data_IF_573411585670
#
_entry.id   IF_573411585670
#
_cell.length_a   1.000
_cell.length_b   1.000
_cell.length_c   1.000
_cell.angle_alpha   90.00
_cell.angle_beta   90.00
_cell.angle_gamma   90.00
#
_symmetry.space_group_name_H-M   'P 1'
#
loop_
_entity.id
_entity.type
_entity.pdbx_description
1 polymer ?
#
# COMPACT_ATOMS: atom_id res chain seq x y z
N UNK A 1 -20.60 -6.19 -1.39
CA UNK A 1 -19.95 -6.79 -0.17
C UNK A 1 -20.15 -5.12 1.26
N UNK A 2 -21.06 -5.41 1.69
CA UNK A 2 -20.95 -4.21 2.82
C UNK A 2 -19.78 -4.61 3.68
N UNK A 3 -18.85 -3.30 3.88
CA UNK A 3 -17.72 -3.28 4.57
C UNK A 3 -18.18 -4.01 5.85
N UNK A 4 -17.91 -4.67 6.80
CA UNK A 4 -17.86 -4.49 8.31
C UNK A 4 -17.84 -3.90 8.67
N UNK A 5 -18.58 -3.22 9.69
CA UNK A 5 -18.12 -2.07 10.57
C UNK A 5 -16.90 -2.59 11.78
N UNK A 6 -16.00 -1.78 11.56
CA UNK A 6 -14.94 -2.57 12.64
C UNK A 6 -15.31 -1.42 14.18
N UNK A 7 -15.62 -2.48 15.15
CA UNK A 7 -16.01 -1.61 16.01
C UNK A 7 -15.13 -2.36 16.96
N UNK A 8 -14.96 -1.82 18.40
CA UNK A 8 -14.88 -2.36 19.86
C UNK A 8 -15.94 -1.49 20.82
N UNK A 9 -16.39 -1.80 21.40
CA UNK A 9 -17.43 -1.60 22.84
C UNK A 9 -18.13 -0.46 22.19
N UNK A 10 -18.44 -0.12 21.54
CA UNK A 10 -19.56 0.26 20.50
C UNK A 10 -18.51 1.99 19.65
N UNK A 11 -17.25 1.83 20.19
CA UNK A 11 -16.54 2.99 18.90
C UNK A 11 -15.93 2.31 17.65
N UNK A 12 -16.70 3.12 16.95
CA UNK A 12 -15.69 2.84 15.35
C UNK A 12 -14.52 2.70 15.05
N UNK A 13 -14.24 1.96 14.25
CA UNK A 13 -12.49 1.83 14.40
C UNK A 13 -12.26 2.15 12.91
N UNK A 14 -13.34 2.35 12.24
CA UNK A 14 -13.08 2.48 10.68
C UNK A 14 -12.69 3.71 9.81
N UNK A 15 -12.35 4.85 11.15
CA UNK A 15 -11.63 6.03 10.42
C UNK A 15 -10.12 6.18 10.76
N UNK A 16 -9.50 5.43 11.58
CA UNK A 16 -7.95 4.41 11.64
C UNK A 16 -7.74 4.50 10.41
N UNK A 17 -6.52 4.93 9.61
CA UNK A 17 -6.23 4.40 8.53
C UNK A 17 -4.78 4.76 8.75
N UNK A 18 -4.03 4.20 8.32
CA UNK A 18 -2.41 4.23 7.45
C UNK A 18 -2.46 5.30 6.59
N UNK A 19 -1.34 6.47 7.21
CA UNK A 19 -1.53 7.58 6.50
C UNK A 19 -0.29 7.07 4.64
N UNK A 20 0.37 5.98 5.06
CA UNK A 20 1.32 5.65 3.82
C UNK A 20 0.16 5.47 2.80
N UNK A 21 -0.98 4.74 2.85
CA UNK A 21 -2.15 4.30 1.42
C UNK A 21 -2.19 5.31 0.98
N UNK A 22 -2.54 6.50 0.95
CA UNK A 22 -2.87 7.48 0.17
C UNK A 22 -1.44 7.57 -0.64
N UNK A 23 -0.51 8.14 0.42
CA UNK A 23 1.18 8.00 -0.45
C UNK A 23 1.55 7.09 -1.30
N UNK A 24 1.08 5.50 -0.97
CA UNK A 24 1.45 4.70 -1.85
C UNK A 24 1.18 4.75 -3.12
N UNK A 25 -0.27 5.05 -3.12
CA UNK A 25 -1.71 5.22 -4.04
C UNK A 25 -1.27 6.01 -5.50
N UNK A 26 -0.52 7.55 -4.74
CA UNK A 26 0.11 8.42 -5.36
C UNK A 26 0.85 8.24 -6.15
N UNK A 27 2.18 7.74 -5.40
CA UNK A 27 3.19 7.27 -6.33
C UNK A 27 3.71 6.07 -7.39
N UNK A 28 2.49 5.61 -7.14
CA UNK A 28 2.46 3.98 -7.91
C UNK A 28 2.51 4.05 -9.22
N UNK A 29 2.28 4.89 -9.84
CA UNK A 29 2.14 5.08 -11.44
C UNK A 29 3.23 5.37 -11.81
N UNK A 30 3.81 6.44 -10.96
CA UNK A 30 5.30 7.14 -11.16
C UNK A 30 6.53 5.94 -11.39
N UNK A 31 6.41 5.01 -10.41
CA UNK A 31 7.12 3.65 -10.62
C UNK A 31 6.75 2.63 -11.53
N UNK A 32 5.39 2.34 -11.80
CA UNK A 32 5.36 1.89 -13.05
C UNK A 32 5.57 2.34 -14.19
N UNK A 33 5.50 3.43 -14.75
CA UNK A 33 6.35 4.14 -15.65
C UNK A 33 7.58 3.86 -15.97
N UNK A 34 8.39 3.27 -14.91
CA UNK A 34 9.77 2.97 -14.98
C UNK A 34 9.83 1.59 -15.78
N UNK A 35 8.84 0.59 -15.35
CA UNK A 35 9.06 -0.76 -15.96
C UNK A 35 7.91 -0.77 -17.48
N UNK A 36 8.61 -0.51 -18.52
CA UNK A 36 8.17 -0.34 -19.69
C UNK A 36 7.29 -1.38 -20.26
N UNK A 37 7.62 -2.93 -20.15
CA UNK A 37 7.76 -3.76 -20.28
C UNK A 37 6.78 -4.64 -19.48
N UNK A 38 6.51 -3.96 -18.35
CA UNK A 38 5.50 -4.76 -17.32
C UNK A 38 3.92 -4.30 -17.54
N UNK A 39 3.05 -5.08 -17.73
CA UNK A 39 1.41 -5.09 -17.75
C UNK A 39 1.11 -5.48 -16.35
N UNK A 40 0.28 -5.01 -15.43
CA UNK A 40 0.17 -5.38 -14.04
C UNK A 40 -0.79 -6.05 -14.31
N UNK A 41 -1.42 -7.02 -13.68
CA UNK A 41 -2.89 -7.24 -13.46
C UNK A 41 -3.26 -6.58 -12.10
N UNK A 42 -5.05 -6.85 -12.12
CA UNK A 42 -5.42 -6.33 -10.91
C UNK A 42 -5.14 -7.02 -10.07
N UNK A 43 -4.33 -8.34 -9.74
CA UNK A 43 -3.90 -8.75 -8.76
C UNK A 43 -2.60 -8.38 -8.33
N UNK A 44 -1.91 -8.18 -9.41
CA UNK A 44 -0.48 -7.69 -9.31
C UNK A 44 -0.56 -6.24 -8.17
N UNK A 45 -1.47 -5.60 -9.12
CA UNK A 45 -1.41 -3.96 -8.21
C UNK A 45 -2.04 -4.13 -6.72
N UNK A 46 -2.72 -4.98 -6.39
CA UNK A 46 -2.95 -5.64 -4.96
C UNK A 46 -2.27 -5.95 -4.19
N UNK A 47 -1.01 -6.74 -5.18
CA UNK A 47 0.31 -7.65 -4.06
C UNK A 47 0.81 -6.28 -4.15
N UNK A 48 1.68 -5.54 -4.94
CA UNK A 48 2.76 -4.94 -5.29
C UNK A 48 1.87 -3.60 -3.77
N UNK A 49 0.79 -3.08 -3.84
CA UNK A 49 0.35 -1.92 -2.46
C UNK A 49 0.51 -2.55 -1.26
N UNK A 50 0.10 -3.88 -1.06
CA UNK A 50 0.15 -4.60 0.38
C UNK A 50 1.55 -4.67 0.46
N UNK A 51 2.51 -5.28 -0.23
CA UNK A 51 3.70 -6.12 0.06
C UNK A 51 4.47 -4.28 0.37
N UNK A 52 4.20 -3.38 -0.48
CA UNK A 52 4.84 -1.79 -0.16
C UNK A 52 4.15 -1.56 1.21
N UNK A 53 3.10 -1.51 1.63
CA UNK A 53 3.01 -0.85 3.14
C UNK A 53 3.34 -2.37 4.11
N UNK A 54 3.59 -3.53 3.85
CA UNK A 54 4.03 -4.47 5.06
C UNK A 54 5.31 -4.13 4.88
N UNK A 55 5.75 -3.49 4.06
CA UNK A 55 7.70 -3.17 4.20
C UNK A 55 7.79 -1.50 4.91
N UNK A 56 6.37 -0.83 5.22
CA UNK A 56 7.30 0.44 5.44
C UNK A 56 6.68 0.83 7.10
N UNK A 57 6.95 1.05 7.68
CA UNK A 57 6.49 1.48 9.18
C UNK A 57 5.26 1.88 9.35
N UNK A 58 4.04 1.50 9.93
CA UNK A 58 2.75 1.21 10.09
C UNK A 58 2.88 2.94 10.54
N UNK A 59 1.88 4.39 10.44
CA UNK A 59 1.56 5.30 10.35
C UNK A 59 -0.02 5.69 10.08
N UNK A 60 -0.65 5.39 11.32
CA UNK A 60 -1.72 5.74 11.47
C UNK A 60 -2.58 6.95 11.94
N UNK A 61 -3.49 7.47 11.67
CA UNK A 61 -3.98 8.40 11.68
C UNK A 61 -5.31 8.66 12.62
N UNK A 62 -5.60 9.03 13.51
CA UNK A 62 -6.72 9.14 13.91
C UNK A 62 -7.41 10.58 13.74
N UNK A 63 -8.97 11.01 13.25
CA UNK A 63 -9.27 12.35 12.88
C UNK A 63 -9.06 13.19 14.11
N UNK A 64 -8.32 14.60 14.27
CA UNK A 64 -8.18 15.06 15.29
C UNK A 64 -6.71 14.83 16.02
N UNK A 65 -6.23 13.87 16.04
CA UNK A 65 -4.72 13.70 16.65
C UNK A 65 -3.66 14.80 16.08
N UNK A 66 -3.29 14.98 17.26
CA UNK A 66 -1.73 15.87 16.99
C UNK A 66 -0.52 15.05 16.61
N UNK A 67 0.07 15.49 15.17
CA UNK A 67 1.05 14.04 14.66
C UNK A 67 2.35 14.64 15.07
N UNK A 68 3.18 13.82 15.60
CA UNK A 68 4.38 14.52 16.69
C UNK A 68 5.65 14.42 15.86
N UNK A 69 5.62 13.35 14.52
CA UNK A 69 6.85 13.89 13.94
C UNK A 69 6.36 12.74 12.43
N UNK A 70 6.98 13.05 11.38
CA UNK A 70 6.88 12.79 9.54
C UNK A 70 8.26 12.03 9.95
N UNK A 71 8.00 10.59 9.77
CA UNK A 71 9.52 9.50 9.64
C UNK A 71 9.66 8.82 8.56
N UNK A 72 8.64 9.00 7.33
CA UNK A 72 8.75 7.63 6.15
C UNK A 72 8.55 8.93 5.20
N UNK A 73 9.97 8.77 4.39
CA UNK A 73 10.38 9.83 3.15
C UNK A 73 9.41 9.20 2.46
N UNK A 74 9.00 9.99 1.09
CA UNK A 74 9.05 10.10 -0.06
C UNK A 74 10.06 8.89 -0.76
N UNK A 75 11.59 9.23 -0.54
CA UNK A 75 12.16 7.84 -1.11
C UNK A 75 12.14 6.81 -0.75
N UNK A 76 11.75 6.89 0.97
CA UNK A 76 11.44 5.89 1.24
C UNK A 76 10.19 4.99 0.57
N UNK A 77 9.15 5.37 0.17
CA UNK A 77 7.72 5.07 -0.32
C UNK A 77 8.22 4.48 -1.87
N UNK A 78 9.06 5.48 -2.55
CA UNK A 78 9.59 5.40 -3.72
C UNK A 78 10.52 3.95 -4.03
N UNK A 79 10.98 3.73 -3.28
CA UNK A 79 12.31 2.81 -2.99
C UNK A 79 11.29 1.21 -2.92
N UNK A 80 10.40 1.13 -1.36
CA UNK A 80 9.51 0.26 -1.36
C UNK A 80 9.02 -0.72 -2.55
N UNK A 81 8.17 0.51 -3.12
CA UNK A 81 7.43 0.40 -4.08
C UNK A 81 8.32 -0.23 -5.70
N UNK A 82 9.62 0.31 -5.86
CA UNK A 82 10.64 -0.77 -7.35
C UNK A 82 10.59 -2.03 -6.51
N UNK A 83 10.87 -2.11 -5.30
CA UNK A 83 11.03 -3.38 -4.28
C UNK A 83 10.19 -4.60 -4.82
N UNK A 84 8.42 -3.62 -4.04
CA UNK A 84 7.71 -5.04 -4.61
C UNK A 84 7.07 -4.89 -5.68
N UNK A 85 7.31 -3.70 -6.82
CA UNK A 85 7.16 -4.73 -8.46
C UNK A 85 8.18 -5.51 -9.04
N UNK A 86 9.37 -5.49 -8.52
CA UNK A 86 10.13 -6.64 -8.82
C UNK A 86 9.70 -7.66 -8.44
N UNK A 87 9.55 -7.98 -6.71
CA UNK A 87 9.21 -9.00 -6.48
C UNK A 87 7.70 -9.82 -7.03
N UNK A 88 6.84 -8.94 -7.53
CA UNK A 88 4.99 -9.47 -8.10
C UNK A 88 5.51 -10.02 -9.39
N UNK A 89 6.64 -8.97 -10.19
CA UNK A 89 6.86 -9.17 -11.77
C UNK A 89 7.74 -10.58 -11.54
N UNK A 90 8.26 -11.02 -10.63
CA UNK A 90 9.38 -12.20 -10.45
C UNK A 90 8.65 -13.59 -10.65
N UNK A 91 7.24 -13.15 -9.87
CA UNK A 91 6.55 -14.41 -9.16
C UNK A 91 4.97 -13.59 -9.05
N UNK A 92 4.40 -13.72 -10.50
CA UNK A 92 2.89 -12.87 -10.45
C UNK A 92 1.89 -14.25 -9.45
N UNK A 93 1.01 -13.94 -8.64
CA UNK A 93 0.44 -14.74 -8.21
C UNK A 93 -0.81 -15.61 -8.68
N UNK A 94 -1.22 -14.82 -9.87
CA UNK A 94 -1.79 -15.51 -10.96
C UNK A 94 -1.51 -16.83 -11.99
N UNK A 95 -0.19 -16.98 -12.33
CA UNK A 95 0.62 -17.42 -13.17
C UNK A 95 0.74 -19.05 -12.72
N UNK A 96 0.10 -19.73 -12.02
CA UNK A 96 0.01 -20.88 -11.68
C UNK A 96 -0.60 -21.93 -11.15
N UNK A 97 -2.36 -21.69 -11.77
CA UNK A 97 -3.38 -22.31 -11.97
C UNK A 97 -3.60 -22.33 -13.44
N UNK A 98 -2.38 -23.42 -14.16
CA UNK A 98 -2.69 -23.79 -15.65
C UNK A 98 -3.01 -25.72 -15.88
#
# INVERSE_FOLDING_TARGET
>A
MSRQKLEYNGVPLDSIRNRNEERVVRLLPQVLAEYLDYKPSYLDIQDIYALTLNNLPPRYKQSGSIIIRESVTEAEILRELRLAVDRVEKAPTGKGED
#
